data_IF_740813722174
#
_entry.id   IF_740813722174
#
_cell.length_a   1.000
_cell.length_b   1.000
_cell.length_c   1.000
_cell.angle_alpha   90.00
_cell.angle_beta   90.00
_cell.angle_gamma   90.00
#
_symmetry.space_group_name_H-M   'P 1'
#
loop_
_entity.id
_entity.type
_entity.pdbx_description
1 polymer ?
#
# COMPACT_ATOMS: atom_id res chain seq x y z
N UNK A 1 -28.65 -24.64 -66.22
CA UNK A 1 -30.05 -24.62 -66.08
C UNK A 1 -30.34 -24.92 -64.78
N UNK A 2 -30.31 -23.53 -63.45
CA UNK A 2 -31.52 -23.18 -63.81
C UNK A 2 -31.05 -21.71 -63.67
N UNK A 3 -32.25 -20.79 -63.64
CA UNK A 3 -31.82 -19.01 -64.41
C UNK A 3 -32.76 -18.80 -63.11
N UNK A 4 -32.28 -17.42 -62.90
CA UNK A 4 -33.31 -16.38 -62.63
C UNK A 4 -33.13 -15.78 -60.83
N UNK A 5 -33.33 -14.86 -60.51
CA UNK A 5 -32.84 -13.47 -60.89
C UNK A 5 -32.35 -12.65 -59.77
N UNK A 6 -31.67 -11.03 -60.48
CA UNK A 6 -31.91 -10.16 -59.89
C UNK A 6 -31.46 -9.29 -58.35
N UNK A 7 -30.96 -8.43 -58.38
CA UNK A 7 -30.67 -6.97 -58.15
C UNK A 7 -30.93 -6.79 -56.75
N UNK A 8 -29.01 -6.77 -56.65
CA UNK A 8 -28.91 -5.66 -54.68
C UNK A 8 -29.72 -5.12 -54.24
N UNK A 9 -29.04 -5.21 -52.85
CA UNK A 9 -29.59 -3.87 -52.07
C UNK A 9 -30.76 -4.26 -50.71
N UNK A 10 -31.16 -5.25 -50.97
CA UNK A 10 -32.40 -5.51 -49.86
C UNK A 10 -32.26 -6.72 -48.69
N UNK A 11 -30.95 -7.66 -48.87
CA UNK A 11 -31.06 -9.17 -48.66
C UNK A 11 -29.97 -8.42 -47.27
N UNK A 12 -29.10 -7.59 -47.73
CA UNK A 12 -27.50 -7.17 -47.06
C UNK A 12 -28.31 -6.26 -45.42
N UNK A 13 -29.46 -5.84 -45.67
CA UNK A 13 -30.29 -5.16 -44.96
C UNK A 13 -30.77 -6.01 -43.39
N UNK A 14 -31.12 -7.15 -43.81
CA UNK A 14 -32.02 -7.81 -43.41
C UNK A 14 -30.88 -8.82 -42.32
N UNK A 15 -30.13 -9.42 -43.16
CA UNK A 15 -29.00 -10.12 -42.61
C UNK A 15 -27.62 -9.34 -41.22
N UNK A 16 -27.76 -7.81 -41.86
CA UNK A 16 -27.30 -7.05 -41.30
C UNK A 16 -27.95 -6.76 -39.64
N UNK A 17 -29.21 -6.58 -40.36
CA UNK A 17 -30.09 -6.08 -38.75
C UNK A 17 -30.03 -7.50 -37.73
N UNK A 18 -30.03 -8.55 -38.28
CA UNK A 18 -29.90 -10.29 -37.44
C UNK A 18 -28.53 -10.06 -36.80
N UNK A 19 -27.49 -9.24 -37.48
CA UNK A 19 -25.87 -9.12 -36.59
C UNK A 19 -25.85 -8.18 -35.88
N UNK A 20 -27.16 -6.75 -35.89
CA UNK A 20 -26.75 -6.38 -34.31
C UNK A 20 -27.73 -6.78 -33.13
N UNK A 21 -28.58 -7.76 -33.10
CA UNK A 21 -29.35 -8.13 -32.35
C UNK A 21 -28.23 -9.57 -31.52
N UNK A 22 -27.55 -9.84 -32.10
CA UNK A 22 -26.27 -10.74 -31.57
C UNK A 22 -24.92 -9.96 -30.84
N UNK A 23 -24.81 -8.92 -30.89
CA UNK A 23 -23.54 -8.49 -30.65
C UNK A 23 -23.46 -7.86 -29.38
N UNK A 24 -22.47 -8.63 -28.23
CA UNK A 24 -22.47 -8.45 -26.47
C UNK A 24 -21.44 -6.74 -26.61
N UNK A 25 -22.46 -5.96 -27.16
CA UNK A 25 -21.60 -4.37 -27.44
C UNK A 25 -22.99 -3.66 -26.68
N UNK A 26 -23.96 -4.32 -27.01
CA UNK A 26 -25.27 -3.80 -26.15
C UNK A 26 -25.44 -4.34 -24.63
N UNK A 27 -23.98 -4.14 -24.06
CA UNK A 27 -24.25 -3.93 -22.69
C UNK A 27 -24.44 -2.71 -22.36
N UNK A 28 -26.22 -2.30 -22.40
CA UNK A 28 -26.74 -1.23 -21.49
C UNK A 28 -26.33 -1.82 -20.31
N UNK A 29 -25.67 -1.54 -19.38
CA UNK A 29 -25.49 -1.44 -17.89
C UNK A 29 -26.91 -1.77 -17.17
N UNK A 30 -26.70 -3.66 -16.88
CA UNK A 30 -28.45 -4.01 -16.39
C UNK A 30 -28.31 -3.47 -14.75
N UNK A 31 -29.55 -2.83 -14.55
CA UNK A 31 -29.50 -2.41 -12.91
C UNK A 31 -29.70 -3.59 -12.05
N UNK A 32 -28.49 -3.59 -11.84
CA UNK A 32 -28.29 -4.79 -10.64
C UNK A 32 -27.00 -4.45 -9.99
N UNK A 33 -26.02 -4.51 -11.06
CA UNK A 33 -24.48 -4.67 -11.09
C UNK A 33 -23.54 -3.74 -9.35
N UNK A 34 -24.58 -2.62 -9.16
CA UNK A 34 -24.28 -1.98 -7.74
C UNK A 34 -24.23 -2.88 -7.12
N UNK A 35 -24.88 -3.76 -6.43
CA UNK A 35 -24.57 -4.68 -5.84
C UNK A 35 -23.48 -5.55 -5.34
N UNK A 36 -23.06 -6.17 -6.49
CA UNK A 36 -21.78 -7.00 -6.57
C UNK A 36 -20.61 -6.15 -6.67
N UNK A 37 -20.52 -4.97 -7.16
CA UNK A 37 -19.09 -3.56 -6.73
C UNK A 37 -19.13 -3.13 -5.27
N UNK A 38 -20.50 -3.27 -4.75
CA UNK A 38 -20.91 -2.79 -3.11
C UNK A 38 -19.90 -3.83 -2.55
N UNK A 39 -20.46 -5.40 -2.54
CA UNK A 39 -20.51 -6.37 -2.12
C UNK A 39 -18.73 -7.04 -1.84
N UNK A 40 -18.15 -6.94 -3.31
CA UNK A 40 -16.52 -7.02 -3.25
C UNK A 40 -16.04 -5.77 -3.07
N UNK A 41 -16.22 -4.93 -2.41
CA UNK A 41 -15.96 -3.38 -1.62
C UNK A 41 -15.77 -3.82 -0.29
N UNK A 42 -16.78 -4.31 0.57
CA UNK A 42 -17.11 -5.06 1.56
C UNK A 42 -16.14 -5.96 1.98
N UNK A 43 -15.94 -7.03 1.52
CA UNK A 43 -15.08 -8.29 1.41
C UNK A 43 -13.75 -7.56 1.11
N UNK A 44 -13.83 -6.63 0.48
CA UNK A 44 -12.31 -6.12 0.71
C UNK A 44 -11.88 -5.13 1.92
N UNK A 45 -12.35 -5.05 2.39
CA UNK A 45 -12.79 -4.07 3.49
C UNK A 45 -12.54 -5.37 4.89
N UNK A 46 -12.99 -5.96 4.75
CA UNK A 46 -13.55 -7.06 5.53
C UNK A 46 -11.80 -8.00 6.00
N UNK A 47 -11.29 -8.28 4.18
CA UNK A 47 -10.74 -9.06 4.37
C UNK A 47 -8.89 -8.55 5.08
N UNK A 48 -9.02 -7.02 4.48
CA UNK A 48 -7.65 -6.47 5.13
C UNK A 48 -7.54 -5.71 6.84
N UNK A 49 -9.29 -5.66 6.90
CA UNK A 49 -8.64 -5.32 8.47
C UNK A 49 -8.91 -3.48 8.26
N UNK A 50 -9.03 -3.11 7.23
CA UNK A 50 -8.49 -1.02 6.82
C UNK A 50 -9.54 -0.99 6.23
N UNK A 51 -10.20 0.12 7.43
CA UNK A 51 -11.33 0.68 6.26
C UNK A 51 -11.46 1.14 5.48
N UNK A 52 -10.15 2.40 4.72
CA UNK A 52 -9.95 2.73 3.85
C UNK A 52 -8.60 2.46 3.36
N UNK A 53 -9.21 1.88 1.76
CA UNK A 53 -8.49 1.02 0.91
C UNK A 53 -8.14 1.86 -0.18
N UNK A 54 -8.85 2.93 -0.52
CA UNK A 54 -8.62 3.79 -1.69
C UNK A 54 -8.40 5.07 -1.06
N UNK A 55 -6.87 5.69 -1.66
CA UNK A 55 -6.85 7.23 -1.45
C UNK A 55 -7.86 7.69 -1.91
N UNK A 56 -9.00 7.42 -2.48
CA UNK A 56 -10.10 8.48 -3.03
C UNK A 56 -10.99 8.20 -2.19
N UNK A 57 -11.19 7.24 -1.24
CA UNK A 57 -12.54 7.36 -0.14
C UNK A 57 -11.99 8.57 1.51
N UNK A 58 -10.55 8.63 1.22
CA UNK A 58 -10.23 9.17 2.54
C UNK A 58 -8.52 9.94 2.31
N UNK A 59 -8.01 10.46 1.52
CA UNK A 59 -6.79 11.47 1.67
C UNK A 59 -6.00 12.09 2.58
N UNK A 60 -6.77 12.42 2.98
CA UNK A 60 -6.34 13.18 4.25
C UNK A 60 -6.28 11.96 5.45
N UNK A 61 -7.41 11.13 5.97
CA UNK A 61 -6.63 10.18 6.95
C UNK A 61 -5.56 9.02 6.39
N UNK A 62 -5.05 8.83 4.81
CA UNK A 62 -3.78 8.05 4.70
C UNK A 62 -2.92 9.10 4.79
N UNK A 63 -2.73 10.22 4.54
CA UNK A 63 -1.48 11.35 4.58
C UNK A 63 -1.09 11.04 6.36
N UNK A 64 -2.09 11.37 7.07
CA UNK A 64 -2.01 11.40 8.80
C UNK A 64 -0.98 9.76 8.79
N UNK A 65 -1.49 8.64 8.43
CA UNK A 65 -1.14 7.67 8.61
C UNK A 65 0.09 7.24 8.62
N UNK A 66 0.47 7.71 7.44
CA UNK A 66 1.65 7.74 6.36
C UNK A 66 2.51 8.74 7.11
N UNK A 67 2.19 9.71 7.80
CA UNK A 67 3.07 10.71 8.76
C UNK A 67 3.50 9.73 10.21
N UNK A 68 2.00 9.36 10.35
CA UNK A 68 2.50 8.86 12.02
C UNK A 68 3.39 6.90 12.00
N UNK A 69 3.49 6.65 10.43
CA UNK A 69 3.94 5.26 10.42
C UNK A 69 5.28 6.00 10.16
N UNK A 70 5.76 6.81 9.07
CA UNK A 70 7.26 7.63 9.50
C UNK A 70 7.69 7.97 10.70
N UNK A 71 7.20 8.76 11.25
CA UNK A 71 7.74 8.92 12.28
C UNK A 71 7.60 7.89 14.01
N UNK A 72 6.80 6.27 13.78
CA UNK A 72 7.21 5.29 14.52
C UNK A 72 8.51 4.64 14.04
N UNK A 73 8.79 5.26 12.28
CA UNK A 73 10.32 4.56 11.86
C UNK A 73 11.49 5.11 12.48
N UNK A 74 10.93 6.46 11.94
CA UNK A 74 12.28 7.49 12.84
C UNK A 74 12.31 7.38 14.44
N UNK A 75 11.60 7.51 15.16
CA UNK A 75 11.36 7.35 16.86
C UNK A 75 11.66 5.69 17.16
N UNK A 76 11.79 4.66 16.45
CA UNK A 76 12.50 3.03 16.52
C UNK A 76 13.79 3.63 16.45
N UNK A 77 14.43 4.12 15.33
CA UNK A 77 15.68 4.30 15.10
C UNK A 77 16.26 5.29 16.20
N UNK A 78 15.73 6.49 16.61
CA UNK A 78 16.20 7.18 17.67
C UNK A 78 16.36 6.41 18.85
N UNK A 79 15.42 5.47 19.37
CA UNK A 79 15.94 4.50 20.91
C UNK A 79 16.90 3.69 20.41
N UNK A 80 17.26 3.18 19.39
CA UNK A 80 18.07 1.98 18.78
C UNK A 80 19.55 3.20 19.12
N UNK A 81 19.82 4.28 18.83
CA UNK A 81 20.60 5.29 18.68
C UNK A 81 21.17 5.50 19.83
N UNK A 82 20.02 5.92 20.99
CA UNK A 82 20.04 6.25 22.44
C UNK A 82 20.48 4.91 23.19
N UNK A 83 20.13 3.62 22.71
CA UNK A 83 20.57 2.72 23.16
C UNK A 83 22.26 2.35 23.50
N UNK A 84 22.28 2.88 21.94
CA UNK A 84 24.00 2.51 21.30
C UNK A 84 24.88 3.53 22.02
N UNK A 85 24.27 5.11 22.45
CA UNK A 85 24.73 5.62 23.12
C UNK A 85 25.26 5.32 24.53
N UNK A 86 24.07 5.18 25.38
CA UNK A 86 24.03 4.12 26.92
C UNK A 86 25.24 3.44 26.41
N UNK A 87 25.65 2.80 25.77
CA UNK A 87 26.62 1.52 25.78
C UNK A 87 27.54 2.31 25.38
N UNK A 88 28.33 3.14 24.31
CA UNK A 88 29.32 3.83 25.08
C UNK A 88 29.50 4.33 26.00
N UNK A 89 28.90 5.18 26.54
CA UNK A 89 29.36 5.96 27.86
C UNK A 89 29.06 4.62 28.53
N UNK A 90 29.01 3.77 29.20
CA UNK A 90 29.29 2.58 29.69
C UNK A 90 30.77 2.02 29.65
N UNK A 91 31.21 2.06 28.23
CA UNK A 91 32.36 1.78 27.91
C UNK A 91 33.23 2.72 28.51
N UNK A 92 32.73 4.15 28.16
CA UNK A 92 33.37 5.35 28.81
C UNK A 92 34.06 5.06 30.74
N UNK A 93 32.68 5.10 30.80
CA UNK A 93 32.58 5.28 32.43
C UNK A 93 33.97 3.98 32.83
N UNK A 94 33.67 2.67 32.53
CA UNK A 94 34.60 1.36 32.53
C UNK A 94 36.29 2.56 31.96
N UNK A 95 36.43 2.35 31.21
CA UNK A 95 37.62 3.10 30.99
C UNK A 95 38.33 4.11 31.84
N UNK A 96 37.22 5.30 32.07
CA UNK A 96 37.78 6.58 33.45
C UNK A 96 37.80 6.04 34.70
N UNK A 97 37.31 4.83 35.02
CA UNK A 97 37.85 4.30 36.71
C UNK A 97 38.79 3.49 36.33
N UNK A 98 39.50 3.00 35.31
CA UNK A 98 40.50 2.22 35.08
C UNK A 98 41.98 3.57 35.14
N UNK A 99 41.62 4.89 34.47
CA UNK A 99 42.50 5.73 34.49
C UNK A 99 42.28 6.34 36.00
N UNK A 100 41.44 6.19 36.26
CA UNK A 100 41.51 6.68 37.98
C UNK A 100 42.07 5.98 38.68
N UNK A 101 41.79 4.65 38.68
CA UNK A 101 42.62 3.75 39.40
C UNK A 101 44.24 3.98 38.87
N UNK A 102 45.05 4.03 37.93
CA UNK A 102 45.99 4.56 37.41
C UNK A 102 46.72 5.96 38.00
N UNK A 103 46.01 6.63 38.23
CA UNK A 103 46.46 7.75 39.17
C UNK A 103 46.75 7.59 40.25
N UNK A 104 45.51 6.90 41.24
CA UNK A 104 45.86 6.64 42.56
C UNK A 104 47.08 5.61 42.44
N UNK A 105 47.56 4.51 42.35
CA UNK A 105 48.70 3.81 41.80
C UNK A 105 49.42 5.33 41.69
N UNK A 106 49.85 5.98 40.60
CA UNK A 106 50.93 6.78 40.05
C UNK A 106 51.16 7.86 42.07
N UNK A 107 49.81 8.43 42.41
CA UNK A 107 50.50 9.25 43.39
C UNK A 107 50.80 8.22 45.01
N UNK A 108 50.49 7.11 45.10
CA UNK A 108 50.97 5.90 46.18
C UNK A 108 52.69 5.55 45.81
N UNK A 109 52.83 5.69 44.31
CA UNK A 109 54.16 5.32 44.15
C UNK A 109 55.36 6.80 44.04
N UNK A 110 54.96 7.88 44.09
CA UNK A 110 55.53 8.82 44.07
C UNK A 110 55.45 9.70 45.67
N UNK A 111 55.21 8.88 46.36
CA UNK A 111 55.34 9.30 48.03
C UNK A 111 56.08 8.66 48.59
#
# INVERSE_FOLDING_TARGET
MAVLPGSGSGWVSILGMLRLLFHPTGMCKMPGQGVLVGLAKSLEKLSSGFRINRAADDAAGLAISEGLRSQVGGNRQAVRNAQDGISLVQTAEGALNEVHSILQRMRVLAV
#
